data_IF_841223404962
#
_entry.id   IF_841223404962
#
_cell.length_a   1.000
_cell.length_b   1.000
_cell.length_c   1.000
_cell.angle_alpha   90.00
_cell.angle_beta   90.00
_cell.angle_gamma   90.00
#
_symmetry.space_group_name_H-M   'P 1'
#
loop_
_entity.id
_entity.type
_entity.pdbx_description
1 polymer ?
#
# COMPACT_ATOMS: atom_id res chain seq x y z
N UNK A 1 30.88 -6.59 -12.03
CA UNK A 1 30.69 -5.58 -10.92
C UNK A 1 29.11 -6.29 -10.63
N UNK A 2 29.71 -7.23 -9.13
CA UNK A 2 28.82 -7.39 -8.03
C UNK A 2 27.48 -5.80 -7.28
N UNK A 3 26.51 -6.33 -7.97
CA UNK A 3 25.33 -5.70 -7.18
C UNK A 3 25.47 -6.73 -6.05
N UNK A 4 25.72 -5.25 -4.85
CA UNK A 4 25.72 -5.95 -3.74
C UNK A 4 23.81 -5.86 -3.00
N UNK A 5 23.97 -7.31 -2.39
CA UNK A 5 22.37 -7.12 -1.98
C UNK A 5 22.13 -5.99 -1.18
N UNK A 6 21.08 -5.14 -1.28
CA UNK A 6 19.96 -4.71 -0.66
C UNK A 6 20.21 -4.64 0.82
N UNK A 7 21.19 -3.97 1.73
CA UNK A 7 21.24 -3.99 3.19
C UNK A 7 19.87 -4.12 3.44
N UNK A 8 19.35 -4.93 4.34
CA UNK A 8 18.15 -5.07 4.71
C UNK A 8 17.64 -4.30 6.02
N UNK A 9 18.92 -3.26 6.39
CA UNK A 9 18.87 -2.60 7.48
C UNK A 9 18.18 -1.03 6.64
N UNK A 10 18.37 -0.81 5.74
CA UNK A 10 17.72 0.46 5.48
C UNK A 10 16.19 0.56 5.19
N UNK A 11 15.51 1.39 5.66
CA UNK A 11 14.38 1.71 4.94
C UNK A 11 14.04 2.17 3.60
N UNK A 12 13.13 1.41 2.55
CA UNK A 12 12.34 1.59 2.19
C UNK A 12 11.96 3.32 1.59
N UNK A 13 11.42 3.34 2.55
CA UNK A 13 9.98 4.73 2.55
C UNK A 13 9.87 4.95 4.36
N UNK A 14 9.98 5.69 4.31
CA UNK A 14 10.36 6.71 5.47
C UNK A 14 9.20 8.23 5.84
N UNK A 15 8.56 8.55 6.68
CA UNK A 15 7.13 9.75 6.77
C UNK A 15 8.32 9.97 8.19
N UNK A 16 9.16 11.08 8.30
CA UNK A 16 10.23 11.45 9.53
C UNK A 16 9.01 13.00 10.34
N UNK A 17 8.38 12.89 11.10
CA UNK A 17 7.87 14.43 11.94
C UNK A 17 6.67 14.43 11.17
N UNK A 18 5.63 13.84 10.27
CA UNK A 18 4.65 14.08 9.80
C UNK A 18 3.73 14.94 10.49
N UNK A 19 3.60 16.26 9.96
CA UNK A 19 2.42 16.66 10.13
C UNK A 19 1.18 17.37 8.97
N UNK A 20 -0.09 16.96 9.55
CA UNK A 20 -0.96 16.78 8.33
C UNK A 20 -2.41 18.26 9.06
N UNK A 21 -2.88 19.36 9.01
CA UNK A 21 -3.85 20.05 9.14
C UNK A 21 -5.00 20.59 8.25
N UNK A 22 -6.07 20.20 8.49
CA UNK A 22 -6.79 20.37 7.59
C UNK A 22 -7.94 21.59 8.13
N UNK A 23 -7.50 22.94 7.80
CA UNK A 23 -7.93 24.66 8.68
C UNK A 23 -7.15 24.10 10.17
N UNK A 24 -8.14 23.78 11.01
CA UNK A 24 -7.79 23.95 12.27
C UNK A 24 -7.78 22.41 13.04
N UNK A 25 -8.13 21.52 12.19
CA UNK A 25 -7.96 20.21 12.83
C UNK A 25 -6.75 19.57 12.07
N UNK A 26 -6.02 19.22 13.57
CA UNK A 26 -4.35 18.22 12.96
C UNK A 26 -5.04 17.11 12.88
N UNK A 27 -4.63 16.27 11.79
CA UNK A 27 -4.83 14.81 11.20
C UNK A 27 -3.92 14.12 11.82
N UNK A 28 -2.67 14.53 11.36
CA UNK A 28 -1.30 13.91 12.07
C UNK A 28 -0.82 14.48 12.71
N UNK A 29 0.17 14.47 14.03
CA UNK A 29 0.93 14.61 14.78
C UNK A 29 2.34 14.55 14.99
N UNK A 30 3.09 14.77 14.04
CA UNK A 30 4.43 14.38 14.37
C UNK A 30 4.87 12.84 14.21
N UNK A 31 4.01 12.45 13.43
CA UNK A 31 4.02 10.92 12.68
C UNK A 31 5.40 10.26 12.27
N UNK A 32 6.21 9.73 12.54
CA UNK A 32 6.97 8.91 12.17
C UNK A 32 6.60 7.43 11.84
N UNK A 33 7.18 6.99 10.47
CA UNK A 33 6.35 6.15 10.50
C UNK A 33 7.91 5.27 8.99
N UNK A 34 8.16 4.07 9.31
CA UNK A 34 8.90 3.96 8.22
C UNK A 34 8.74 2.00 7.73
N UNK A 35 9.37 1.64 6.54
CA UNK A 35 9.27 0.16 5.86
C UNK A 35 10.15 -0.27 5.17
N UNK A 36 10.53 -1.23 5.62
CA UNK A 36 11.86 -1.75 4.88
C UNK A 36 11.40 -2.74 3.57
N UNK A 37 13.27 -3.07 3.06
CA UNK A 37 12.57 -4.13 1.81
C UNK A 37 12.17 -5.55 2.29
N UNK A 38 11.22 -5.75 1.64
CA UNK A 38 10.32 -6.89 2.08
C UNK A 38 9.24 -7.65 3.15
N UNK A 39 9.57 -5.84 3.58
CA UNK A 39 9.14 -5.67 5.15
C UNK A 39 7.56 -5.74 4.59
N UNK A 40 6.26 -6.53 5.04
CA UNK A 40 4.87 -5.91 5.13
C UNK A 40 4.39 -5.26 6.62
N UNK A 41 3.89 -4.06 6.50
CA UNK A 41 3.80 -3.30 7.90
C UNK A 41 2.02 -2.82 7.14
N UNK A 42 1.53 -3.31 8.41
CA UNK A 42 -0.03 -3.55 8.53
C UNK A 42 -0.42 -1.58 9.59
N UNK A 43 -1.33 -1.18 9.09
CA UNK A 43 -1.59 0.23 9.62
C UNK A 43 -3.04 0.09 10.15
N UNK A 44 -3.38 -0.05 11.57
CA UNK A 44 -4.97 -0.01 12.13
C UNK A 44 -4.84 1.45 12.84
N UNK A 45 -5.95 1.04 13.57
CA UNK A 45 -6.49 2.26 14.51
C UNK A 45 -8.15 2.57 14.05
N UNK A 46 -8.58 3.02 14.81
CA UNK A 46 -10.39 3.93 15.34
C UNK A 46 -10.37 4.36 13.70
N UNK A 47 -11.78 4.91 13.39
CA UNK A 47 -12.11 5.37 12.06
C UNK A 47 -11.67 7.08 12.76
N UNK A 48 -11.18 7.85 11.28
CA UNK A 48 -10.33 9.07 11.94
C UNK A 48 -8.98 9.01 12.52
N UNK A 49 -8.69 8.19 13.19
CA UNK A 49 -7.15 7.91 13.27
C UNK A 49 -5.69 8.61 12.86
N UNK A 50 -6.03 9.06 11.56
CA UNK A 50 -5.31 9.42 10.22
C UNK A 50 -4.64 8.31 9.61
N UNK A 51 -4.98 7.31 9.70
CA UNK A 51 -4.21 6.16 8.89
C UNK A 51 -4.40 6.34 7.15
N UNK A 52 -5.79 7.06 6.75
CA UNK A 52 -5.66 7.24 5.03
C UNK A 52 -4.91 8.29 4.73
N UNK A 53 -4.70 9.36 5.93
CA UNK A 53 -4.51 10.96 5.64
C UNK A 53 -2.63 10.54 5.54
N UNK A 54 -2.29 9.32 6.60
CA UNK A 54 -0.56 8.99 6.21
C UNK A 54 -0.71 8.26 5.25
N UNK A 55 -1.24 7.55 4.58
CA UNK A 55 -1.50 6.98 3.42
C UNK A 55 -1.18 8.05 2.19
N UNK A 56 -1.99 9.02 2.01
CA UNK A 56 -1.96 9.90 1.22
C UNK A 56 -0.99 11.33 1.41
N UNK A 57 -0.25 10.96 2.46
CA UNK A 57 1.02 12.10 2.01
C UNK A 57 1.75 11.59 2.16
N UNK A 58 2.46 9.65 2.50
CA UNK A 58 2.91 9.27 1.78
C UNK A 58 3.39 8.80 0.29
N UNK A 59 2.38 8.82 -0.24
CA UNK A 59 1.70 8.84 -1.77
C UNK A 59 1.43 10.16 -2.44
N UNK A 60 2.16 10.83 -1.77
CA UNK A 60 1.83 12.62 -2.25
C UNK A 60 0.69 12.85 -3.06
N UNK A 61 -0.89 12.19 -2.46
CA UNK A 61 -1.47 12.70 -3.01
C UNK A 61 -2.28 14.05 -2.37
N UNK A 62 -1.64 13.96 -0.54
CA UNK A 62 -1.66 15.13 -0.14
C UNK A 62 -0.24 15.31 0.72
N UNK A 63 0.16 16.94 0.24
CA UNK A 63 1.28 17.35 0.98
C UNK A 63 1.33 17.48 2.43
N UNK A 64 2.27 16.95 3.39
CA UNK A 64 2.67 17.77 4.99
C UNK A 64 2.50 18.88 4.72
N UNK A 65 2.20 19.17 6.20
CA UNK A 65 2.72 20.45 6.57
C UNK A 65 3.76 20.88 7.23
N UNK A 66 4.62 19.52 8.01
CA UNK A 66 5.80 19.67 8.06
C UNK A 66 5.98 18.35 8.24
N UNK A 67 7.07 18.28 8.16
CA UNK A 67 7.98 17.22 8.29
C UNK A 67 8.82 15.91 6.81
N UNK A 68 8.88 15.06 6.99
CA UNK A 68 9.71 14.24 5.69
C UNK A 68 9.34 13.27 4.88
N UNK A 69 8.76 13.11 3.45
CA UNK A 69 8.86 11.53 2.91
C UNK A 69 9.66 11.48 2.38
N UNK A 70 11.11 10.43 2.58
CA UNK A 70 11.69 9.69 2.07
C UNK A 70 11.50 8.31 1.57
N UNK A 71 11.85 8.49 0.15
CA UNK A 71 12.15 6.88 -0.86
C UNK A 71 13.66 6.85 -0.47
N UNK A 72 14.16 5.29 -0.28
CA UNK A 72 15.57 5.32 -0.34
C UNK A 72 16.41 6.43 0.00
N UNK A 73 16.23 7.13 1.36
CA UNK A 73 16.75 8.42 1.78
C UNK A 73 16.73 9.63 0.83
N UNK A 74 15.93 9.21 -0.27
CA UNK A 74 15.54 10.83 -1.37
C UNK A 74 14.59 11.81 -0.68
N UNK A 75 14.62 13.08 -0.79
CA UNK A 75 13.01 13.48 -0.05
C UNK A 75 12.55 13.75 -1.34
N UNK A 76 10.70 13.31 -1.12
CA UNK A 76 9.71 13.23 -2.00
C UNK A 76 8.91 14.29 -1.92
N UNK A 77 9.21 15.46 -0.99
CA UNK A 77 8.01 15.89 -0.45
C UNK A 77 7.22 17.19 -1.49
N UNK A 78 8.60 17.78 -2.63
CA UNK A 78 7.81 18.67 -3.46
C UNK A 78 7.48 17.54 -5.25
N UNK A 79 7.47 16.48 -4.99
CA UNK A 79 7.01 15.28 -6.27
C UNK A 79 5.77 14.90 -6.28
N UNK A 80 4.80 15.19 -7.30
CA UNK A 80 3.52 14.38 -7.75
C UNK A 80 3.83 13.32 -7.57
N UNK A 81 2.16 13.01 -7.10
CA UNK A 81 1.75 11.07 -7.16
C UNK A 81 2.36 10.71 -8.32
N UNK A 82 2.73 10.98 -9.60
CA UNK A 82 2.94 10.45 -10.23
C UNK A 82 4.47 10.29 -10.71
N UNK A 83 5.32 11.29 -10.40
CA UNK A 83 6.03 11.45 -10.41
C UNK A 83 7.09 10.29 -9.08
N UNK A 84 6.14 9.87 -7.98
CA UNK A 84 6.63 9.36 -6.85
C UNK A 84 6.56 7.64 -7.76
N UNK A 85 5.76 7.65 -8.41
CA UNK A 85 5.17 6.12 -8.70
C UNK A 85 6.53 5.78 -10.16
N UNK A 86 6.82 6.72 -10.58
CA UNK A 86 8.12 6.52 -11.46
C UNK A 86 9.63 6.30 -10.76
N UNK A 87 9.32 6.55 -9.73
CA UNK A 87 10.47 6.09 -8.50
C UNK A 87 10.18 4.61 -7.67
N UNK A 88 9.12 4.03 -8.31
CA UNK A 88 9.06 2.69 -7.87
C UNK A 88 8.12 2.77 -6.60
N UNK A 89 6.82 4.22 -6.41
CA UNK A 89 6.17 4.25 -5.67
C UNK A 89 4.43 3.37 -5.89
N UNK A 90 4.22 2.35 -5.87
CA UNK A 90 2.77 1.84 -5.91
C UNK A 90 1.45 2.08 -5.34
N UNK A 91 0.64 1.87 -6.17
CA UNK A 91 -0.74 2.29 -5.11
C UNK A 91 -1.50 1.44 -5.84
N UNK A 92 -2.56 0.68 -4.74
CA UNK A 92 -4.10 -0.02 -5.42
C UNK A 92 -5.09 0.66 -4.14
N UNK A 93 -5.99 1.24 -4.24
CA UNK A 93 -7.06 1.70 -4.28
C UNK A 93 -8.32 0.84 -3.31
N UNK A 94 -9.26 1.53 -2.26
CA UNK A 94 -10.05 0.65 -1.71
C UNK A 94 -11.09 0.35 -2.55
N UNK A 95 -10.99 1.72 -3.55
CA UNK A 95 -12.51 1.27 -4.70
C UNK A 95 -11.81 1.46 -5.97
N UNK A 96 -11.45 -0.03 -6.65
CA UNK A 96 -10.99 0.04 -8.04
C UNK A 96 -12.03 0.98 -9.02
N UNK A 97 -10.76 1.48 -9.53
CA UNK A 97 -11.24 2.57 -10.97
C UNK A 97 -10.67 2.00 -12.51
N UNK A 98 -10.65 0.74 -12.70
CA UNK A 98 -10.86 0.24 -13.87
C UNK A 98 -10.81 1.68 -14.82
N UNK A 99 -10.25 1.51 -16.23
CA UNK A 99 -10.80 2.00 -17.73
C UNK A 99 -11.85 0.97 -17.92
N UNK A 100 -13.22 1.07 -17.95
CA UNK A 100 -14.00 0.21 -17.81
C UNK A 100 -14.07 0.05 -19.33
N UNK A 101 -13.72 0.26 -20.63
CA UNK A 101 -13.83 0.22 -21.77
C UNK A 101 -12.69 -0.45 -22.84
N UNK A 102 -11.71 -0.50 -21.49
CA UNK A 102 -10.43 -1.48 -22.10
C UNK A 102 -10.41 -3.03 -21.26
N UNK A 103 -9.70 -4.08 -22.18
CA UNK A 103 -9.46 -5.05 -21.69
C UNK A 103 -8.36 -4.55 -20.04
N UNK A 104 -8.53 -5.92 -19.35
CA UNK A 104 -7.45 -6.41 -18.27
C UNK A 104 -6.00 -5.88 -18.92
N UNK A 105 -5.53 -6.63 -19.77
CA UNK A 105 -4.17 -6.23 -20.56
C UNK A 105 -3.99 -5.32 -20.80
N UNK A 106 -5.21 -3.88 -21.38
CA UNK A 106 -4.71 -2.36 -21.78
C UNK A 106 -4.82 -2.01 -20.69
N UNK A 107 -5.39 -2.18 -19.37
CA UNK A 107 -5.37 -1.69 -18.10
C UNK A 107 -4.10 -2.07 -17.49
N UNK A 108 -3.46 -2.94 -17.73
CA UNK A 108 -2.15 -2.88 -17.18
C UNK A 108 -1.14 -2.63 -17.75
N UNK A 109 -1.34 -2.23 -19.49
CA UNK A 109 -0.15 -1.71 -20.26
C UNK A 109 -0.27 -0.09 -20.17
N UNK A 110 -1.48 0.47 -19.38
CA UNK A 110 -1.47 1.79 -18.74
C UNK A 110 -0.92 2.35 -17.55
N UNK A 111 -0.32 0.91 -16.61
CA UNK A 111 -0.01 0.80 -15.77
C UNK A 111 1.93 0.96 -16.17
N UNK A 112 2.36 0.13 -16.67
CA UNK A 112 3.39 -0.47 -17.19
C UNK A 112 4.12 1.01 -18.15
N UNK A 113 3.46 1.38 -18.57
CA UNK A 113 3.80 2.60 -19.60
C UNK A 113 4.03 4.28 -19.01
N UNK A 114 3.08 4.18 -17.48
CA UNK A 114 3.48 5.27 -16.98
C UNK A 114 4.50 5.32 -15.87
N UNK A 115 4.55 4.03 -15.30
CA UNK A 115 5.24 3.58 -14.30
C UNK A 115 6.63 3.35 -14.53
N UNK A 116 7.00 1.80 -15.44
CA UNK A 116 8.12 1.33 -15.15
C UNK A 116 8.61 2.17 -16.41
N UNK A 117 10.44 2.04 -15.85
CA UNK A 117 11.46 2.61 -16.71
C UNK A 117 11.64 1.52 -18.04
N UNK A 118 10.21 1.05 -18.98
CA UNK A 118 11.17 -0.32 -19.48
C UNK A 118 11.36 -0.27 -21.09
N UNK A 119 11.83 -0.48 -21.87
CA UNK A 119 11.61 -0.52 -23.30
C UNK A 119 10.05 -1.09 -23.95
N UNK A 120 9.90 -0.89 -24.70
CA UNK A 120 8.57 -1.28 -25.21
C UNK A 120 8.49 -2.46 -25.47
N UNK A 121 9.65 -3.16 -25.75
CA UNK A 121 9.72 -4.81 -25.65
C UNK A 121 8.99 -5.20 -24.61
N UNK A 122 9.76 -4.89 -23.50
CA UNK A 122 9.74 -5.52 -22.10
C UNK A 122 8.37 -5.09 -21.12
N UNK A 123 7.74 -3.74 -21.77
CA UNK A 123 6.94 -3.83 -21.64
C UNK A 123 5.31 -4.68 -21.49
N UNK A 124 5.40 -5.12 -22.88
CA UNK A 124 4.82 -6.66 -22.84
C UNK A 124 4.96 -8.30 -21.89
N UNK A 125 6.36 -8.51 -21.98
CA UNK A 125 6.82 -9.13 -21.11
C UNK A 125 6.49 -9.05 -19.66
N UNK A 126 6.28 -8.06 -18.86
CA UNK A 126 5.86 -7.19 -17.46
C UNK A 126 4.93 -7.52 -17.53
N UNK A 127 3.81 -6.72 -18.71
CA UNK A 127 2.11 -7.43 -18.46
C UNK A 127 1.83 -8.72 -18.11
N UNK A 128 2.46 -10.13 -18.73
CA UNK A 128 2.33 -10.94 -18.62
C UNK A 128 2.75 -11.77 -17.52
N UNK A 129 3.68 -11.34 -17.14
CA UNK A 129 4.40 -11.56 -15.49
C UNK A 129 2.92 -11.27 -14.59
N UNK A 130 2.53 -9.89 -14.94
CA UNK A 130 1.97 -9.01 -14.04
C UNK A 130 0.45 -9.84 -13.86
N UNK A 131 -0.42 -10.18 -15.06
CA UNK A 131 -1.36 -11.06 -15.30
C UNK A 131 -1.42 -12.49 -14.30
N UNK A 132 -0.42 -13.38 -14.82
CA UNK A 132 0.23 -14.44 -13.62
C UNK A 132 0.20 -14.44 -12.59
N UNK A 133 0.70 -13.60 -12.17
CA UNK A 133 0.96 -13.14 -10.71
C UNK A 133 -0.03 -12.89 -9.70
N UNK A 134 -1.17 -11.86 -10.49
CA UNK A 134 -2.20 -11.32 -9.83
C UNK A 134 -3.61 -12.24 -10.48
N UNK A 135 -3.35 -13.49 -10.81
CA UNK A 135 -4.44 -14.83 -11.18
C UNK A 135 -5.08 -14.04 -12.57
N UNK A 136 -5.18 -13.20 -13.48
CA UNK A 136 -5.78 -12.83 -14.80
C UNK A 136 -5.48 -13.04 -16.08
N UNK A 137 -4.57 -14.64 -16.48
CA UNK A 137 -4.18 -14.55 -17.48
C UNK A 137 -5.31 -14.63 -19.03
N UNK A 138 -6.24 -15.41 -17.77
CA UNK A 138 -7.66 -16.19 -18.92
C UNK A 138 -8.36 -14.74 -19.30
N UNK A 139 -8.15 -13.73 -18.37
CA UNK A 139 -9.49 -12.90 -18.66
C UNK A 139 -8.34 -11.52 -19.57
N UNK A 140 -7.36 -12.14 -19.73
CA UNK A 140 -6.71 -10.54 -20.42
C UNK A 140 -6.82 -9.75 -21.65
N UNK A 141 -7.72 -10.39 -22.18
CA UNK A 141 -8.48 -9.81 -23.46
C UNK A 141 -10.30 -9.46 -23.17
N UNK A 142 -10.41 -9.54 -21.40
CA UNK A 142 -11.78 -9.25 -20.96
C UNK A 142 -12.41 -7.72 -20.71
N UNK A 143 -13.30 -6.97 -21.22
CA UNK A 143 -13.35 -5.73 -20.86
C UNK A 143 -13.55 -5.82 -18.91
N UNK A 144 -12.96 -4.85 -19.15
CA UNK A 144 -12.65 -4.61 -17.65
C UNK A 144 -13.94 -4.09 -16.81
N UNK A 145 -14.99 -3.60 -17.38
CA UNK A 145 -15.96 -3.03 -16.73
C UNK A 145 -17.09 -4.24 -16.61
N UNK A 146 -16.98 -5.63 -17.47
CA UNK A 146 -17.41 -6.84 -16.98
C UNK A 146 -16.76 -7.74 -15.40
N UNK A 147 -15.81 -7.37 -15.19
CA UNK A 147 -15.57 -8.01 -13.92
C UNK A 147 -16.02 -8.44 -12.84
N UNK A 148 -16.25 -8.95 -11.91
CA UNK A 148 -16.91 -9.32 -10.66
C UNK A 148 -15.88 -8.46 -9.64
N UNK A 149 -16.07 -8.18 -8.60
CA UNK A 149 -15.41 -7.22 -7.44
C UNK A 149 -13.84 -8.15 -6.73
N UNK A 150 -14.00 -9.16 -6.91
CA UNK A 150 -12.55 -9.83 -6.50
C UNK A 150 -11.69 -9.16 -7.57
N UNK A 151 -11.95 -10.04 -9.27
CA UNK A 151 -11.24 -9.76 -10.48
C UNK A 151 -10.95 -7.80 -10.50
N UNK A 152 -11.51 -7.16 -9.82
CA UNK A 152 -11.26 -5.65 -10.16
C UNK A 152 -10.48 -5.38 -9.10
N UNK A 153 -10.63 -5.89 -7.92
CA UNK A 153 -9.10 -5.79 -6.85
C UNK A 153 -8.31 -6.33 -7.45
N UNK A 154 -8.03 -7.72 -8.03
CA UNK A 154 -6.96 -8.28 -8.66
C UNK A 154 -6.35 -6.96 -9.57
N UNK A 155 -6.99 -6.56 -10.62
CA UNK A 155 -6.29 -5.74 -11.60
C UNK A 155 -6.06 -4.57 -11.26
N UNK A 156 -6.70 -3.68 -10.00
CA UNK A 156 -5.97 -2.78 -9.56
C UNK A 156 -4.39 -2.79 -8.45
N UNK A 157 -4.74 -3.83 -7.89
CA UNK A 157 -3.40 -4.07 -7.52
C UNK A 157 -2.29 -4.03 -9.20
N UNK A 158 -2.80 -4.96 -9.71
CA UNK A 158 -2.04 -5.75 -10.69
C UNK A 158 -1.55 -4.14 -12.05
N UNK A 159 -2.25 -2.96 -11.90
CA UNK A 159 -2.18 -1.76 -12.26
C UNK A 159 -1.12 -1.24 -11.23
N UNK A 160 -1.04 -1.20 -9.96
CA UNK A 160 0.07 -0.92 -9.43
C UNK A 160 1.74 -1.64 -9.68
N UNK A 161 1.46 -2.87 -9.62
CA UNK A 161 2.31 -3.90 -9.39
C UNK A 161 2.77 -3.71 -11.31
N UNK A 162 2.57 -3.31 -12.27
CA UNK A 162 2.75 -3.07 -13.35
C UNK A 162 3.85 -2.12 -13.24
N UNK A 163 3.54 -0.89 -12.38
CA UNK A 163 4.36 -0.07 -12.37
C UNK A 163 6.17 -0.34 -11.99
N UNK A 164 6.26 -1.61 -11.76
CA UNK A 164 7.90 -1.72 -11.05
C UNK A 164 7.75 -1.08 -9.71
N UNK A 165 6.52 -1.45 -8.54
CA UNK A 165 6.81 -0.45 -7.17
C UNK A 165 8.14 -1.33 -6.69
N UNK A 166 8.45 -0.61 -5.82
CA UNK A 166 9.95 -1.07 -4.68
C UNK A 166 8.69 -0.74 -3.46
N UNK A 167 7.65 -0.21 -3.49
CA UNK A 167 6.96 -0.05 -2.38
C UNK A 167 5.33 0.08 -2.64
N UNK A 168 4.60 -0.75 -2.40
CA UNK A 168 3.02 -0.91 -2.40
C UNK A 168 2.44 -0.69 -1.19
N UNK A 169 1.78 0.48 -1.71
CA UNK A 169 0.50 1.15 -0.69
C UNK A 169 -0.59 0.44 -0.75
N UNK A 170 -1.45 -0.22 0.03
CA UNK A 170 -2.73 -0.69 0.02
C UNK A 170 -3.57 -0.14 0.64
N UNK A 171 -4.98 0.58 0.50
CA UNK A 171 -5.76 0.89 1.03
C UNK A 171 -7.11 0.54 1.44
N UNK A 172 -7.40 -0.45 1.96
CA UNK A 172 -8.51 -1.36 2.52
C UNK A 172 -9.25 -2.03 0.94
N UNK A 173 -8.28 -3.46 0.63
CA UNK A 173 -8.59 -3.53 -0.81
C UNK A 173 -9.56 -5.15 -0.57
N UNK A 174 -9.16 -5.15 1.16
CA UNK A 174 -9.77 -6.29 1.29
C UNK A 174 -11.53 -6.48 1.81
N UNK A 175 -11.85 -5.07 1.83
CA UNK A 175 -13.19 -5.08 2.27
C UNK A 175 -14.49 -5.52 0.64
N UNK A 176 -15.75 -6.10 1.31
CA UNK A 176 -16.91 -6.44 0.27
C UNK A 176 -16.21 -7.42 -0.70
N UNK A 177 -15.17 -8.30 -0.26
CA UNK A 177 -15.23 -9.98 -0.61
C UNK A 177 -15.14 -10.95 0.45
N UNK A 178 -16.10 -12.25 0.32
CA UNK A 178 -16.18 -13.08 0.90
C UNK A 178 -14.71 -13.59 1.34
N UNK A 179 -14.78 -14.53 2.38
CA UNK A 179 -13.57 -15.19 3.21
C UNK A 179 -12.39 -16.09 2.26
N UNK A 180 -13.18 -16.22 1.10
CA UNK A 180 -12.07 -17.24 0.19
C UNK A 180 -11.71 -16.57 -0.50
N UNK A 181 -12.54 -15.17 -1.44
CA UNK A 181 -11.98 -14.06 -1.92
C UNK A 181 -10.50 -13.17 -1.49
N UNK A 182 -11.04 -13.05 0.31
CA UNK A 182 -9.85 -12.38 0.98
C UNK A 182 -8.40 -13.33 0.82
N UNK A 183 -9.15 -15.26 1.35
CA UNK A 183 -7.91 -15.58 1.09
C UNK A 183 -6.98 -15.74 -0.45
N UNK A 184 -7.57 -15.37 -1.47
CA UNK A 184 -6.67 -15.22 -2.30
C UNK A 184 -6.07 -14.39 -2.88
N UNK A 185 -6.70 -12.89 -1.91
CA UNK A 185 -5.91 -12.23 -1.69
C UNK A 185 -4.68 -11.91 -0.81
N UNK A 186 -4.90 -12.32 0.02
CA UNK A 186 -3.71 -12.37 0.72
C UNK A 186 -2.35 -13.53 -0.13
N UNK A 187 -3.11 -14.68 -0.38
CA UNK A 187 -1.85 -15.10 -1.24
C UNK A 187 -1.25 -14.61 -2.44
N UNK A 188 -2.11 -13.93 -3.11
CA UNK A 188 -1.10 -12.88 -3.66
C UNK A 188 -0.15 -11.78 -3.09
N UNK A 189 -1.05 -10.88 -1.86
CA UNK A 189 0.00 -10.18 -1.42
C UNK A 189 1.31 -11.16 -0.77
N UNK A 190 1.16 -12.37 0.02
CA UNK A 190 2.64 -12.63 0.67
C UNK A 190 3.34 -13.14 -0.97
N UNK A 191 2.81 -13.61 -1.73
CA UNK A 191 3.90 -13.92 -3.33
C UNK A 191 4.51 -12.88 -3.39
N UNK A 192 3.98 -11.19 -3.54
CA UNK A 192 4.47 -9.94 -3.11
C UNK A 192 5.49 -9.66 -2.58
N UNK A 193 5.44 -9.68 -1.59
CA UNK A 193 6.08 -9.81 -0.02
C UNK A 193 7.48 -10.86 -0.58
N UNK A 194 7.42 -11.83 -0.93
CA UNK A 194 8.64 -12.88 -1.04
C UNK A 194 9.17 -12.41 -1.89
N UNK A 195 8.61 -11.83 -3.34
CA UNK A 195 9.11 -10.92 -4.50
C UNK A 195 10.26 -9.77 -4.05
N UNK A 196 10.18 -9.88 -3.06
CA UNK A 196 10.91 -8.39 -2.28
C UNK A 196 10.45 -7.26 -1.74
N UNK A 197 9.01 -6.60 -2.60
CA UNK A 197 8.23 -5.60 -2.80
C UNK A 197 7.66 -5.14 -1.12
N UNK A 198 8.14 -4.21 -0.35
CA UNK A 198 7.77 -3.28 0.59
C UNK A 198 6.16 -3.41 0.55
N UNK A 199 5.63 -3.08 1.35
CA UNK A 199 4.22 -3.62 1.91
C UNK A 199 3.75 -2.78 2.70
N UNK A 200 2.67 -1.63 2.30
CA UNK A 200 2.34 -0.58 3.54
C UNK A 200 0.54 -0.94 2.99
N UNK A 201 -0.04 -1.84 4.47
CA UNK A 201 -1.89 -2.22 4.18
C UNK A 201 -2.07 -1.53 5.46
N UNK A 202 -3.18 -1.14 4.93
CA UNK A 202 -4.24 -0.54 5.69
C UNK A 202 -5.79 -1.36 5.62
N UNK A 203 -6.10 -1.72 6.72
CA UNK A 203 -7.13 -2.29 6.60
C UNK A 203 -7.79 -2.33 8.18
N UNK A 204 -9.11 -2.82 8.27
CA UNK A 204 -9.80 -2.75 8.61
C UNK A 204 -10.15 -3.94 10.05
N UNK A 205 -10.23 -5.25 8.76
CA UNK A 205 -10.32 -6.80 9.09
C UNK A 205 -8.88 -7.29 9.38
N UNK A 206 -8.54 -6.99 11.41
CA UNK A 206 -7.36 -7.43 11.53
C UNK A 206 -6.74 -8.84 11.30
N UNK A 207 -7.57 -9.36 11.41
CA UNK A 207 -6.92 -11.28 11.23
C UNK A 207 -6.58 -11.08 9.29
N UNK A 208 -6.81 -10.43 8.69
CA UNK A 208 -6.76 -10.49 7.25
C UNK A 208 -4.96 -9.82 7.23
N UNK A 209 -4.89 -8.66 7.92
CA UNK A 209 -3.89 -8.62 8.22
C UNK A 209 -2.64 -9.28 8.95
N UNK A 210 -2.87 -9.68 10.08
CA UNK A 210 -2.29 -10.78 10.82
C UNK A 210 -1.42 -12.22 9.71
N UNK A 211 -1.86 -12.50 8.72
CA UNK A 211 -1.80 -13.14 7.71
C UNK A 211 -0.17 -12.73 7.10
N UNK A 212 -0.44 -11.80 6.73
CA UNK A 212 0.74 -10.74 5.65
C UNK A 212 1.90 -10.06 6.70
N UNK A 213 1.26 -9.54 7.48
CA UNK A 213 2.20 -8.24 8.23
C UNK A 213 3.47 -9.11 9.06
N UNK A 214 4.38 -8.34 9.13
CA UNK A 214 5.38 -8.85 9.99
C UNK A 214 5.75 -7.58 11.21
N UNK A 215 5.28 -6.57 10.75
CA UNK A 215 4.98 -5.63 11.90
C UNK A 215 3.37 -4.88 11.49
N UNK A 216 3.02 -4.45 12.63
CA UNK A 216 1.51 -3.44 12.89
C UNK A 216 2.04 -2.20 13.88
N UNK A 217 1.28 -1.11 12.71
CA UNK A 217 0.98 -0.23 13.39
C UNK A 217 -0.18 0.62 13.67
N UNK A 218 -0.42 0.63 14.96
CA UNK A 218 -1.43 1.54 15.51
C UNK A 218 -1.62 2.87 15.84
N UNK A 219 -2.43 3.28 15.49
CA UNK A 219 -2.89 4.55 15.26
C UNK A 219 -3.72 5.25 16.02
N UNK A 220 -4.00 6.42 16.78
CA UNK A 220 -4.75 7.08 17.31
C UNK A 220 -4.76 8.35 17.40
N UNK A 221 -6.00 9.25 17.31
CA UNK A 221 -5.73 11.01 16.82
C UNK A 221 -4.86 11.46 16.46
N UNK A 222 -4.14 11.12 15.26
CA UNK A 222 -2.93 11.91 14.68
C UNK A 222 -1.76 11.36 15.28
N UNK A 223 -1.61 10.18 16.00
CA UNK A 223 -0.16 9.93 16.51
C UNK A 223 0.04 8.55 16.42
N UNK A 224 1.21 8.06 16.17
CA UNK A 224 1.31 6.20 16.63
C UNK A 224 1.16 6.39 18.15
N UNK A 225 0.43 5.09 18.56
CA UNK A 225 0.19 4.68 19.87
C UNK A 225 1.02 3.25 20.45
N UNK A 226 1.18 2.77 18.98
CA UNK A 226 2.09 1.69 19.29
C UNK A 226 2.82 1.01 18.20
N UNK A 227 3.95 0.29 17.79
CA UNK A 227 4.39 -0.11 16.58
C UNK A 227 5.30 -1.31 17.28
N UNK A 228 5.26 -2.38 16.24
CA UNK A 228 5.79 -3.42 16.93
C UNK A 228 5.46 -5.15 16.19
N UNK A 229 5.89 -5.76 16.73
CA UNK A 229 5.13 -7.14 16.40
C UNK A 229 3.97 -7.54 17.00
N UNK A 230 3.09 -8.10 15.53
CA UNK A 230 1.58 -7.81 15.68
C UNK A 230 0.88 -8.08 16.93
N UNK A 231 1.21 -9.20 17.50
CA UNK A 231 0.53 -9.70 18.48
C UNK A 231 0.74 -8.99 19.95
N UNK A 232 2.15 -8.24 19.92
CA UNK A 232 2.52 -7.38 21.06
C UNK A 232 1.45 -6.14 20.72
N UNK A 233 1.43 -5.72 19.53
CA UNK A 233 0.67 -4.43 19.50
C UNK A 233 -0.59 -4.93 20.01
N UNK A 234 -1.45 -5.62 19.44
CA UNK A 234 -2.91 -5.94 19.48
C UNK A 234 -3.01 -6.29 21.38
N UNK A 235 -1.80 -6.83 21.73
CA UNK A 235 -1.96 -7.00 23.77
C UNK A 235 -2.38 -5.85 24.59
N UNK A 236 -1.39 -4.18 23.55
CA UNK A 236 -1.16 -3.32 23.93
C UNK A 236 -2.25 -2.61 25.07
N UNK A 237 -2.11 -2.30 25.94
CA UNK A 237 -3.38 -1.62 27.40
C UNK A 237 -3.72 -0.22 25.99
N UNK A 238 -2.92 0.33 25.85
CA UNK A 238 -3.40 1.89 24.64
C UNK A 238 -4.17 1.36 23.61
N UNK A 239 -4.07 0.20 22.90
CA UNK A 239 -4.75 -0.03 21.46
C UNK A 239 -5.93 -0.30 21.81
N UNK A 240 -5.94 -1.43 22.68
CA UNK A 240 -7.15 -1.73 23.33
C UNK A 240 -8.16 -0.83 23.91
N UNK A 241 -7.91 -0.23 24.81
CA UNK A 241 -8.40 1.56 24.93
C UNK A 241 -9.00 2.25 23.72
N UNK A 242 -8.01 2.27 23.10
CA UNK A 242 -8.10 2.80 21.69
C UNK A 242 -9.66 2.34 20.67
N UNK A 243 -9.40 0.82 20.82
CA UNK A 243 -10.39 0.49 20.10
C UNK A 243 -11.86 0.49 21.15
N UNK A 244 -11.79 0.19 22.69
CA UNK A 244 -12.79 -0.10 23.14
C UNK A 244 -13.87 1.14 23.48
N UNK A 245 -13.14 2.33 23.29
CA UNK A 245 -12.81 3.71 23.33
C UNK A 245 -13.05 4.01 25.09
N UNK A 246 -12.20 5.12 25.20
CA UNK A 246 -12.25 4.85 26.46
C UNK A 246 -13.63 5.54 27.03
N UNK A 247 -13.86 4.50 27.83
CA UNK A 247 -14.99 4.74 28.70
C UNK A 247 -15.49 6.48 29.54
N UNK A 248 -16.42 7.32 29.06
CA UNK A 248 -16.35 8.36 29.48
C UNK A 248 -16.50 7.91 30.95
N UNK A 249 -16.00 8.54 32.36
CA UNK A 249 -16.23 8.67 33.37
C UNK A 249 -18.36 9.64 33.48
#
# INVERSE_FOLDING_TARGET
MTVGSPDRTQPVLQGLGLVKRFGKLVVLNRVDFSVGSGEAVGIVGPNGAGKTTLLNVLAGSVSPDEGSVLLYGEQLNRLKPADRCRRGMGRAFQIPRPFVGMTVLENILVGASAGAQLRRGELYDRCIEVLELCGLSDLANRRAGSLGLLHRKRLEVARALATDPKVLLLDEIGGGLTDAETDDLVALILQLREHGVAIVWIEHIVHVLLQVVTRLVCMDAGTVIADGEPQSVLACATVVDAYLGRGKP
#
